data_IF_657126713722
#
_entry.id   IF_657126713722
#
_cell.length_a   1.000
_cell.length_b   1.000
_cell.length_c   1.000
_cell.angle_alpha   90.00
_cell.angle_beta   90.00
_cell.angle_gamma   90.00
#
_symmetry.space_group_name_H-M   'P 1'
#
loop_
_entity.id
_entity.type
_entity.pdbx_description
1 polymer ?
#
# COMPACT_ATOMS: atom_id res chain seq x y z
N UNK A 1 33.71 -27.74 -12.33
CA UNK A 1 32.58 -28.12 -12.79
C UNK A 1 32.45 -26.18 -13.06
N UNK A 2 32.35 -25.98 -14.17
CA UNK A 2 31.91 -24.52 -14.64
C UNK A 2 30.50 -24.10 -14.50
N UNK A 3 30.73 -23.72 -13.45
CA UNK A 3 29.46 -22.15 -12.76
C UNK A 3 28.74 -21.86 -13.88
N UNK A 4 27.48 -22.41 -14.58
CA UNK A 4 26.64 -21.14 -15.75
C UNK A 4 26.56 -20.30 -14.85
N UNK A 5 27.22 -18.67 -15.28
CA UNK A 5 26.46 -17.76 -14.96
C UNK A 5 25.23 -17.23 -16.13
N UNK A 6 24.29 -17.55 -14.93
CA UNK A 6 22.90 -17.22 -15.17
C UNK A 6 22.63 -15.82 -15.82
N UNK A 7 22.28 -15.55 -17.22
CA UNK A 7 22.77 -13.68 -17.50
C UNK A 7 21.19 -13.54 -17.11
N UNK A 8 21.91 -11.94 -16.58
CA UNK A 8 21.13 -10.95 -15.80
C UNK A 8 19.57 -11.08 -16.93
N UNK A 9 18.61 -11.03 -16.05
CA UNK A 9 17.42 -11.03 -17.10
C UNK A 9 17.21 -9.67 -17.84
N UNK A 10 17.51 -8.74 -18.74
CA UNK A 10 17.01 -7.45 -18.97
C UNK A 10 15.92 -7.12 -19.27
N UNK A 11 15.51 -6.45 -18.38
CA UNK A 11 14.33 -5.67 -17.96
C UNK A 11 13.46 -4.18 -18.53
N UNK A 12 12.31 -3.94 -18.93
CA UNK A 12 12.05 -3.23 -19.39
C UNK A 12 11.23 -2.33 -18.40
N UNK A 13 10.60 -1.50 -17.41
CA UNK A 13 9.62 -0.92 -16.72
C UNK A 13 8.97 -0.08 -17.02
N UNK A 14 7.84 -0.15 -17.51
CA UNK A 14 6.25 0.70 -17.66
C UNK A 14 6.10 1.65 -16.55
N UNK A 15 5.66 2.51 -16.28
CA UNK A 15 5.39 3.05 -15.12
C UNK A 15 3.79 3.97 -15.89
N UNK A 16 3.06 4.14 -14.85
CA UNK A 16 1.61 5.22 -15.33
C UNK A 16 1.13 5.84 -13.70
N UNK A 17 0.99 6.64 -14.09
CA UNK A 17 -0.03 7.55 -12.54
C UNK A 17 -1.14 8.10 -12.80
N UNK A 18 -1.83 8.55 -11.80
CA UNK A 18 -2.84 8.76 -11.70
C UNK A 18 -3.38 9.75 -10.58
N UNK A 19 -4.01 11.14 -10.33
CA UNK A 19 -4.44 11.22 -9.12
C UNK A 19 -5.78 11.10 -8.71
N UNK A 20 -5.77 10.53 -7.81
CA UNK A 20 -7.30 9.30 -7.65
C UNK A 20 -7.33 9.19 -5.85
N UNK A 21 -8.07 9.48 -5.79
CA UNK A 21 -8.70 9.39 -4.16
C UNK A 21 -7.92 10.32 -2.77
N UNK A 22 -7.23 11.36 -3.62
CA UNK A 22 -6.41 12.21 -2.75
C UNK A 22 -5.57 11.88 -3.12
N UNK A 23 -4.95 11.01 -3.72
CA UNK A 23 -2.88 10.52 -3.42
C UNK A 23 -2.80 10.19 -4.94
N UNK A 24 -1.33 10.64 -5.09
CA UNK A 24 -1.02 9.56 -6.39
C UNK A 24 -1.15 8.25 -6.29
N UNK A 25 -1.33 7.62 -7.25
CA UNK A 25 -1.73 6.09 -7.78
C UNK A 25 -0.10 6.33 -9.01
N UNK A 26 0.63 5.08 -8.83
CA UNK A 26 1.27 4.88 -9.60
C UNK A 26 1.04 3.11 -9.74
N UNK A 27 0.79 2.49 -11.31
CA UNK A 27 1.11 1.20 -11.62
C UNK A 27 2.46 1.05 -12.11
N UNK A 28 3.17 -0.59 -12.03
CA UNK A 28 4.58 -0.97 -12.46
C UNK A 28 4.14 -1.70 -13.50
N UNK A 29 4.56 -1.78 -14.12
CA UNK A 29 4.97 -3.53 -14.94
C UNK A 29 5.82 -3.58 -15.51
N UNK A 30 6.57 -4.74 -15.01
CA UNK A 30 8.03 -5.25 -15.14
C UNK A 30 7.70 -6.45 -16.36
N UNK A 31 8.55 -5.95 -17.80
CA UNK A 31 8.62 -6.84 -18.87
C UNK A 31 9.94 -7.32 -19.19
N UNK A 32 9.75 -8.66 -19.46
CA UNK A 32 11.31 -9.61 -20.03
C UNK A 32 11.40 -8.95 -21.27
N UNK A 33 12.69 -8.21 -21.23
CA UNK A 33 13.06 -7.81 -22.73
C UNK A 33 13.72 -9.15 -23.68
N UNK A 34 13.61 -9.18 -24.72
CA UNK A 34 13.94 -10.35 -25.96
C UNK A 34 15.30 -9.59 -26.53
N UNK A 35 15.70 -10.55 -26.71
CA UNK A 35 17.12 -10.11 -27.12
C UNK A 35 17.24 -9.32 -28.37
N UNK A 36 16.36 -9.26 -29.17
CA UNK A 36 16.46 -8.41 -30.43
C UNK A 36 15.89 -6.95 -30.26
N UNK A 37 15.36 -6.50 -28.93
CA UNK A 37 15.27 -5.24 -28.85
C UNK A 37 16.21 -4.53 -28.56
N UNK A 38 16.46 -3.74 -30.06
CA UNK A 38 18.06 -2.65 -29.89
C UNK A 38 17.74 -1.24 -29.03
N UNK A 39 19.27 -1.14 -28.84
CA UNK A 39 19.54 0.06 -27.95
C UNK A 39 18.49 1.21 -27.60
N UNK A 40 17.71 1.17 -27.00
CA UNK A 40 16.82 2.55 -26.25
C UNK A 40 17.19 2.61 -24.96
N UNK A 41 17.92 4.28 -25.42
CA UNK A 41 18.64 4.56 -23.92
C UNK A 41 17.98 4.44 -23.02
N UNK A 42 18.40 4.40 -21.80
CA UNK A 42 18.18 4.73 -20.59
C UNK A 42 17.80 6.19 -20.33
N UNK A 43 17.11 6.56 -20.05
CA UNK A 43 16.31 8.12 -19.61
C UNK A 43 16.91 8.20 -17.66
N UNK A 44 17.57 9.09 -17.44
CA UNK A 44 17.55 9.11 -16.02
C UNK A 44 16.41 8.96 -15.28
N UNK A 45 15.72 8.70 -14.28
CA UNK A 45 14.55 9.03 -13.69
C UNK A 45 13.87 10.53 -13.73
N UNK A 46 13.16 11.02 -13.76
CA UNK A 46 12.51 12.32 -14.18
C UNK A 46 13.03 13.06 -12.35
N UNK A 47 13.52 14.07 -11.75
CA UNK A 47 12.70 14.30 -10.44
C UNK A 47 11.42 15.21 -10.25
N UNK A 48 10.91 14.89 -9.41
CA UNK A 48 9.81 15.11 -8.95
C UNK A 48 8.89 16.13 -9.92
N UNK A 49 7.97 15.97 -10.71
CA UNK A 49 6.92 17.21 -10.89
C UNK A 49 6.21 16.67 -12.21
N UNK A 50 4.65 16.50 -11.61
CA UNK A 50 3.45 15.63 -12.61
C UNK A 50 3.51 16.76 -14.19
N UNK A 51 3.59 16.09 -14.94
CA UNK A 51 2.96 16.42 -16.09
C UNK A 51 2.10 15.67 -16.66
N UNK A 52 0.94 15.64 -16.82
CA UNK A 52 -0.10 14.68 -17.82
C UNK A 52 0.03 14.86 -19.30
N UNK A 53 1.01 14.64 -19.36
CA UNK A 53 1.33 14.37 -21.06
C UNK A 53 2.65 13.10 -20.51
N UNK A 54 2.22 11.84 -20.27
CA UNK A 54 3.27 10.30 -20.85
C UNK A 54 2.76 9.85 -22.28
N UNK A 55 3.61 10.13 -23.23
CA UNK A 55 3.46 9.55 -24.86
C UNK A 55 3.91 8.04 -24.31
N UNK A 56 2.63 7.26 -25.21
CA UNK A 56 2.40 6.16 -25.57
C UNK A 56 3.84 5.35 -25.36
N UNK A 57 4.30 4.62 -24.76
CA UNK A 57 5.74 3.78 -24.88
C UNK A 57 5.00 2.69 -25.77
N UNK A 58 6.38 2.73 -26.63
CA UNK A 58 6.10 2.14 -28.31
C UNK A 58 6.10 0.50 -27.79
N UNK A 59 6.53 -0.04 -26.73
CA UNK A 59 7.05 -1.10 -26.43
C UNK A 59 6.09 -1.83 -25.56
N UNK A 60 4.89 -1.23 -24.74
CA UNK A 60 3.88 -1.52 -23.94
C UNK A 60 3.32 -2.62 -24.84
N UNK A 61 3.13 -3.77 -24.06
CA UNK A 61 1.93 -4.93 -24.79
C UNK A 61 0.01 -3.83 -24.34
N UNK A 62 -0.45 -4.22 -25.04
CA UNK A 62 -1.73 -2.88 -25.78
C UNK A 62 -2.86 -3.57 -24.06
N UNK A 63 -2.48 -4.71 -23.83
CA UNK A 63 -3.24 -5.59 -22.94
C UNK A 63 -2.91 -5.03 -21.58
N UNK A 64 -1.53 -4.56 -21.60
CA UNK A 64 -0.74 -4.41 -20.42
C UNK A 64 -1.18 -2.69 -19.91
N UNK A 65 -1.49 -1.76 -21.29
CA UNK A 65 -2.12 -0.40 -20.95
C UNK A 65 -3.69 -0.51 -20.68
N UNK A 66 -4.22 -1.47 -21.36
CA UNK A 66 -5.84 -1.34 -21.11
C UNK A 66 -5.92 -1.59 -19.93
N UNK A 67 -4.96 -2.83 -19.04
CA UNK A 67 -5.39 -3.40 -17.74
C UNK A 67 -5.32 -2.11 -16.54
N UNK A 68 -4.25 -1.10 -17.25
CA UNK A 68 -4.07 -0.23 -16.21
C UNK A 68 -5.15 1.02 -16.26
N UNK A 69 -5.62 1.65 -17.49
CA UNK A 69 -6.72 2.20 -17.42
C UNK A 69 -7.77 1.67 -16.46
N UNK A 70 -8.12 0.35 -17.21
CA UNK A 70 -9.12 -0.45 -16.36
C UNK A 70 -9.23 -0.01 -14.41
N UNK A 71 -8.02 -0.65 -14.21
CA UNK A 71 -7.25 -0.29 -12.85
C UNK A 71 -7.60 0.71 -12.36
N UNK A 72 -7.16 1.96 -12.72
CA UNK A 72 -7.51 4.04 -12.84
C UNK A 72 -9.02 3.66 -12.70
N UNK A 73 -9.85 2.93 -13.82
CA UNK A 73 -11.34 3.93 -14.19
C UNK A 73 -11.69 2.30 -12.69
N UNK A 74 -11.38 1.61 -12.14
CA UNK A 74 -11.63 0.98 -10.91
C UNK A 74 -11.57 1.98 -9.53
N UNK A 75 -10.66 2.27 -9.69
CA UNK A 75 -10.37 3.02 -8.68
C UNK A 75 -11.05 4.41 -8.23
N UNK A 76 -11.12 5.20 -9.56
CA UNK A 76 -12.49 6.09 -9.81
C UNK A 76 -13.70 6.24 -9.51
N UNK A 77 -13.93 4.69 -10.14
CA UNK A 77 -15.22 4.21 -9.18
C UNK A 77 -15.26 4.46 -7.69
N UNK A 78 -14.60 3.68 -7.01
CA UNK A 78 -14.30 3.80 -5.35
C UNK A 78 -14.41 5.22 -4.83
N UNK A 79 -13.57 5.98 -5.58
CA UNK A 79 -13.81 7.33 -4.77
C UNK A 79 -15.33 7.52 -5.15
N UNK A 80 -16.10 7.40 -6.11
CA UNK A 80 -17.64 7.89 -6.32
C UNK A 80 -18.14 7.55 -4.90
N UNK A 81 -18.10 6.09 -4.64
CA UNK A 81 -19.04 5.60 -4.22
C UNK A 81 -18.25 5.95 -2.33
N UNK A 82 -17.51 6.01 -1.99
CA UNK A 82 -16.91 5.99 -0.69
C UNK A 82 -15.97 7.08 -0.21
N UNK A 83 -16.06 8.18 -1.45
CA UNK A 83 -15.10 9.59 -0.95
C UNK A 83 -16.09 10.32 0.19
N UNK A 84 -15.36 10.61 1.30
CA UNK A 84 -15.77 11.56 2.58
C UNK A 84 -16.09 12.91 2.36
N UNK A 85 -15.16 13.26 0.77
CA UNK A 85 -14.93 14.86 0.50
C UNK A 85 -15.76 15.36 -0.46
N UNK A 86 -16.38 13.98 -1.76
CA UNK A 86 -17.54 14.37 -2.49
C UNK A 86 -18.44 14.12 -1.88
N UNK A 87 -19.54 15.31 -2.30
CA UNK A 87 -20.98 15.36 -1.87
C UNK A 87 -22.05 14.56 -2.32
N UNK A 88 -21.36 14.05 -3.85
CA UNK A 88 -22.25 13.19 -4.40
C UNK A 88 -21.99 11.58 -4.46
N UNK A 89 -21.10 11.34 -3.40
CA UNK A 89 -20.76 10.25 -2.88
C UNK A 89 -22.17 9.44 -2.40
N UNK A 90 -22.21 8.12 -2.53
CA UNK A 90 -22.88 7.24 -1.43
C UNK A 90 -22.73 7.33 0.28
N UNK A 91 -21.41 7.43 0.61
CA UNK A 91 -21.25 7.82 1.80
C UNK A 91 -21.42 8.84 2.28
N UNK A 92 -21.48 10.30 1.47
CA UNK A 92 -21.71 11.20 1.83
C UNK A 92 -23.08 11.53 2.02
N UNK A 93 -23.95 11.14 1.06
CA UNK A 93 -25.11 11.05 0.79
C UNK A 93 -26.44 10.47 1.80
N UNK A 94 -25.57 9.06 2.44
CA UNK A 94 -26.00 8.26 3.40
C UNK A 94 -25.88 9.07 4.48
N UNK A 95 -24.60 9.82 4.82
CA UNK A 95 -23.88 10.68 6.05
C UNK A 95 -25.74 11.80 6.23
N UNK A 96 -25.56 12.49 4.88
CA UNK A 96 -26.58 13.54 4.75
C UNK A 96 -28.00 12.84 5.28
N UNK A 97 -28.13 11.22 5.20
CA UNK A 97 -30.02 11.07 4.95
C UNK A 97 -30.62 11.06 4.16
N UNK A 98 -29.79 11.43 2.75
CA UNK A 98 -30.42 11.55 1.54
C UNK A 98 -30.19 10.61 0.17
N UNK A 99 -29.85 9.29 1.25
CA UNK A 99 -29.90 7.83 0.83
C UNK A 99 -29.65 6.94 1.47
N UNK A 100 -30.52 6.06 1.41
CA UNK A 100 -30.63 4.89 2.33
C UNK A 100 -29.36 3.64 2.26
N UNK A 101 -28.99 3.03 3.40
CA UNK A 101 -28.10 2.21 2.80
C UNK A 101 -28.24 0.67 2.03
N UNK A 102 -29.59 0.80 1.88
CA UNK A 102 -30.22 -0.31 1.29
C UNK A 102 -30.58 0.31 -0.34
N UNK A 103 -30.26 1.10 -0.95
CA UNK A 103 -30.14 2.13 -2.04
C UNK A 103 -28.77 2.14 -2.49
N UNK A 104 -27.85 1.98 -1.21
CA UNK A 104 -26.90 2.75 -2.14
C UNK A 104 -25.90 1.30 -3.28
N UNK A 105 -25.10 1.50 -3.43
CA UNK A 105 -24.34 0.56 -4.30
C UNK A 105 -23.67 -0.51 -3.24
N UNK A 106 -24.01 -2.02 -3.69
CA UNK A 106 -23.81 -3.49 -2.76
C UNK A 106 -22.55 -3.03 -2.40
N UNK A 107 -21.30 -2.61 -2.81
CA UNK A 107 -20.06 -2.49 -2.09
C UNK A 107 -19.71 -1.52 -0.87
N UNK A 108 -20.87 -1.21 -0.80
CA UNK A 108 -21.20 -0.33 0.89
C UNK A 108 -21.19 -1.10 1.64
N UNK A 109 -22.00 -2.39 1.17
CA UNK A 109 -22.63 -2.98 2.33
C UNK A 109 -21.07 -4.08 2.60
N UNK A 110 -20.97 -4.69 1.80
CA UNK A 110 -19.18 -5.03 1.94
C UNK A 110 -18.36 -4.65 2.40
N UNK A 111 -18.16 -3.47 2.39
CA UNK A 111 -16.80 -2.81 2.80
C UNK A 111 -17.57 -2.54 4.17
N UNK A 112 -18.69 -2.08 4.69
CA UNK A 112 -19.00 -2.26 5.83
C UNK A 112 -18.86 -3.61 7.27
N UNK A 113 -19.20 -4.61 6.40
CA UNK A 113 -18.75 -5.74 6.93
C UNK A 113 -17.65 -6.21 6.90
N UNK A 114 -16.51 -5.75 6.35
CA UNK A 114 -15.31 -5.97 6.07
C UNK A 114 -14.60 -4.72 7.10
N UNK A 115 -15.47 -3.70 7.87
CA UNK A 115 -14.56 -3.00 8.49
C UNK A 115 -14.91 -3.43 10.01
N UNK A 116 -16.27 -4.08 10.02
CA UNK A 116 -16.87 -4.70 10.90
C UNK A 116 -15.92 -5.40 11.34
N UNK A 117 -15.27 -6.98 10.71
CA UNK A 117 -14.46 -7.64 10.64
C UNK A 117 -13.11 -7.18 11.39
N UNK A 118 -12.65 -6.04 10.57
CA UNK A 118 -11.33 -5.44 11.23
C UNK A 118 -11.42 -4.84 12.54
N UNK A 119 -12.61 -4.15 12.59
CA UNK A 119 -12.50 -3.99 14.32
C UNK A 119 -12.38 -4.56 15.47
N UNK A 120 -13.19 -6.26 14.89
CA UNK A 120 -13.07 -7.37 15.95
C UNK A 120 -11.62 -8.32 15.90
N UNK A 121 -11.53 -7.99 14.90
CA UNK A 121 -9.62 -8.58 14.66
C UNK A 121 -8.78 -7.67 15.01
N UNK A 122 -8.73 -6.52 15.42
CA UNK A 122 -7.58 -5.70 15.79
C UNK A 122 -8.40 -6.01 17.18
N UNK A 123 -8.88 -5.74 17.62
CA UNK A 123 -10.04 -5.55 19.22
C UNK A 123 -9.96 -3.86 19.48
N UNK A 124 -10.70 -3.26 18.42
CA UNK A 124 -11.50 -2.38 18.17
C UNK A 124 -10.15 -0.93 18.56
N UNK A 125 -8.75 -1.46 18.10
CA UNK A 125 -7.70 -0.60 17.66
C UNK A 125 -8.14 0.23 16.66
N UNK A 126 -8.48 -0.66 15.33
CA UNK A 126 -9.38 0.06 14.09
C UNK A 126 -10.92 0.28 14.69
N UNK A 127 -11.11 1.21 14.16
CA UNK A 127 -12.81 1.46 14.12
C UNK A 127 -13.38 2.26 12.82
N UNK A 128 -14.25 1.55 11.87
CA UNK A 128 -14.98 2.74 11.05
C UNK A 128 -16.11 3.68 11.78
N UNK A 129 -16.21 3.26 13.26
CA UNK A 129 -17.57 4.10 13.63
C UNK A 129 -16.62 5.26 14.37
N UNK A 130 -15.78 5.46 14.33
CA UNK A 130 -14.75 6.86 15.43
C UNK A 130 -15.77 7.85 15.66
N UNK A 131 -16.32 8.20 14.34
CA UNK A 131 -17.18 9.69 14.21
C UNK A 131 -18.99 9.62 14.97
N UNK A 132 -19.04 8.03 15.55
CA UNK A 132 -20.47 8.02 15.65
C UNK A 132 -21.14 7.86 14.18
N UNK A 133 -20.78 7.49 13.20
CA UNK A 133 -21.18 7.18 11.92
C UNK A 133 -20.20 6.22 11.35
N UNK A 134 -20.25 5.71 10.31
CA UNK A 134 -19.85 4.91 9.29
C UNK A 134 -19.21 5.89 8.45
N UNK A 135 -17.73 5.60 8.59
CA UNK A 135 -16.25 6.04 7.81
C UNK A 135 -15.50 4.97 7.58
N UNK A 136 -15.55 4.74 5.96
CA UNK A 136 -14.78 3.81 6.00
C UNK A 136 -13.11 3.84 5.48
N UNK A 137 -12.93 5.27 5.67
CA UNK A 137 -11.72 5.95 4.80
C UNK A 137 -10.30 5.43 4.99
N UNK A 138 -10.24 4.90 6.43
CA UNK A 138 -8.94 4.25 6.80
C UNK A 138 -9.22 2.42 6.47
N UNK A 139 -10.03 2.16 5.97
CA UNK A 139 -9.90 0.94 4.92
C UNK A 139 -10.54 0.78 3.37
N UNK A 140 -10.55 1.83 3.03
CA UNK A 140 -11.22 1.61 1.46
C UNK A 140 -9.96 2.02 0.68
N UNK A 141 -9.37 2.35 1.05
CA UNK A 141 -8.03 3.08 -0.26
C UNK A 141 -7.41 1.85 -0.23
N UNK A 142 -6.57 0.71 1.12
CA UNK A 142 -6.02 -0.08 0.60
C UNK A 142 -6.84 -1.66 0.05
N UNK A 143 -8.37 -1.66 0.60
CA UNK A 143 -8.86 -2.44 -0.10
C UNK A 143 -9.09 -2.04 -1.65
N UNK A 144 -9.72 -1.07 -1.86
CA UNK A 144 -9.44 -0.14 -3.77
C UNK A 144 -8.47 -0.29 -4.12
N UNK A 145 -7.23 -0.78 -3.44
CA UNK A 145 -6.09 -0.66 -4.43
C UNK A 145 -5.91 -2.22 -4.44
N UNK A 146 -6.04 -3.07 -3.41
CA UNK A 146 -5.88 -4.33 -4.15
C UNK A 146 -6.85 -5.22 -4.40
N UNK A 147 -7.97 -4.48 -4.67
CA UNK A 147 -8.98 -4.93 -5.62
C UNK A 147 -8.75 -4.46 -6.95
N UNK A 148 -8.73 -3.43 -7.36
CA UNK A 148 -7.99 -2.95 -8.74
C UNK A 148 -6.57 -4.12 -8.97
N UNK A 149 -5.82 -4.25 -8.40
CA UNK A 149 -4.90 -4.88 -8.52
C UNK A 149 -4.71 -6.57 -8.80
N UNK A 150 -6.21 -7.13 -8.19
CA UNK A 150 -5.74 -8.46 -8.15
C UNK A 150 -7.15 -9.05 -9.76
N UNK A 151 -7.88 -7.75 -9.57
CA UNK A 151 -8.82 -7.96 -10.73
C UNK A 151 -7.99 -7.72 -12.51
N UNK A 152 -6.76 -6.63 -12.33
CA UNK A 152 -6.65 -6.24 -13.56
C UNK A 152 -4.57 -6.50 -14.43
N UNK A 153 -4.54 -6.01 -12.69
CA UNK A 153 -2.90 -6.14 -12.91
C UNK A 153 -2.21 -7.67 -12.56
N UNK A 154 -3.13 -8.11 -11.59
CA UNK A 154 -1.94 -9.84 -11.32
C UNK A 154 -2.79 -10.21 -12.44
N UNK A 155 -3.44 -10.71 -13.17
CA UNK A 155 -3.69 -11.41 -14.22
C UNK A 155 -2.66 -10.88 -15.66
N UNK A 156 -2.10 -10.25 -15.83
CA UNK A 156 -0.91 -9.62 -16.59
C UNK A 156 -0.20 -10.59 -16.13
N UNK A 157 0.63 -11.60 -15.33
CA UNK A 157 1.96 -12.09 -15.23
C UNK A 157 1.67 -13.16 -15.79
N UNK A 158 2.56 -13.40 -17.28
CA UNK A 158 2.62 -14.29 -18.02
C UNK A 158 3.80 -14.07 -18.41
N UNK A 159 4.00 -14.83 -19.89
CA UNK A 159 5.69 -15.15 -20.15
C UNK A 159 6.65 -13.70 -20.43
N UNK A 160 5.53 -12.51 -20.77
CA UNK A 160 6.25 -11.25 -20.97
C UNK A 160 5.87 -9.84 -19.43
N UNK A 161 5.30 -10.81 -18.99
CA UNK A 161 5.18 -9.61 -17.45
C UNK A 161 5.86 -10.37 -16.63
N UNK A 162 6.88 -10.27 -15.90
CA UNK A 162 7.41 -10.33 -14.54
C UNK A 162 6.68 -10.35 -13.59
N UNK A 163 6.73 -9.11 -13.28
CA UNK A 163 5.94 -8.25 -12.06
C UNK A 163 4.86 -7.29 -12.52
N UNK A 164 3.92 -7.12 -11.44
CA UNK A 164 3.47 -6.16 -11.31
C UNK A 164 3.48 -5.22 -10.22
N UNK A 165 2.88 -3.93 -10.15
CA UNK A 165 2.90 -3.28 -8.67
C UNK A 165 1.70 -2.27 -8.70
N UNK A 166 0.88 -2.00 -7.59
CA UNK A 166 0.36 -0.80 -8.00
C UNK A 166 0.93 0.07 -6.24
N UNK A 167 1.22 1.16 -6.28
CA UNK A 167 1.16 2.09 -5.04
C UNK A 167 0.30 3.74 -5.21
N UNK A 168 -0.53 3.55 -4.00
CA UNK A 168 -1.35 4.69 -3.84
C UNK A 168 -0.67 5.39 -2.50
N UNK A 169 -0.01 6.72 -2.55
CA UNK A 169 0.49 7.69 -1.70
C UNK A 169 1.43 6.17 -0.53
N UNK A 170 2.14 5.82 -1.19
CA UNK A 170 3.24 4.41 0.40
C UNK A 170 2.99 3.53 0.01
N UNK A 171 1.35 2.92 0.11
CA UNK A 171 0.60 1.96 0.23
C UNK A 171 0.92 1.57 -1.22
N UNK A 172 1.36 0.01 -0.93
CA UNK A 172 1.53 -0.76 -2.20
C UNK A 172 0.88 -2.11 -2.38
N UNK A 173 0.42 -2.84 -3.40
CA UNK A 173 0.31 -4.22 -3.72
C UNK A 173 1.07 -4.55 -4.68
N UNK A 174 1.94 -5.54 -4.78
CA UNK A 174 3.08 -6.30 -5.43
C UNK A 174 2.78 -7.64 -5.51
N UNK A 175 3.14 -8.12 -6.92
CA UNK A 175 3.32 -9.34 -7.34
C UNK A 175 3.83 -9.52 -8.32
N UNK A 176 5.07 -11.11 -8.07
CA UNK A 176 6.08 -11.12 -9.28
C UNK A 176 5.46 -12.78 -9.60
N UNK A 177 5.65 -13.01 -10.95
CA UNK A 177 5.32 -14.38 -11.30
C UNK A 177 6.70 -15.01 -11.04
N UNK A 178 6.46 -16.77 -10.41
CA UNK A 178 6.93 -17.49 -9.60
C UNK A 178 8.32 -17.87 -9.90
N UNK A 179 8.40 -18.26 -11.13
CA UNK A 179 9.86 -18.21 -11.55
C UNK A 179 10.38 -17.30 -12.12
N UNK A 180 10.20 -16.01 -12.01
CA UNK A 180 10.99 -14.96 -12.41
C UNK A 180 11.81 -14.45 -10.73
N UNK A 181 13.31 -14.35 -11.52
CA UNK A 181 14.20 -13.64 -10.43
C UNK A 181 14.17 -12.10 -10.48
N UNK A 182 12.64 -11.75 -9.74
CA UNK A 182 13.03 -10.62 -9.74
C UNK A 182 12.22 -10.37 -8.58
N UNK A 183 12.38 -9.12 -7.56
CA UNK A 183 12.22 -8.34 -6.49
C UNK A 183 11.98 -7.28 -5.86
N UNK A 184 10.46 -7.16 -5.69
CA UNK A 184 10.66 -5.48 -5.23
C UNK A 184 11.27 -5.10 -4.33
N UNK A 185 12.00 -4.02 -4.09
CA UNK A 185 12.21 -3.49 -3.09
C UNK A 185 11.39 -2.16 -2.61
N UNK A 186 11.29 -2.29 -1.24
CA UNK A 186 10.87 -1.15 -0.32
C UNK A 186 11.18 -0.58 0.29
N UNK A 187 11.26 1.20 -0.22
CA UNK A 187 11.97 1.92 1.24
C UNK A 187 11.05 2.27 2.01
N UNK A 188 11.36 2.09 3.81
CA UNK A 188 10.47 2.61 4.62
C UNK A 188 10.81 3.93 5.09
N UNK A 189 10.10 5.18 4.78
CA UNK A 189 10.50 6.09 5.27
C UNK A 189 10.88 6.57 6.46
N UNK A 190 11.94 7.35 7.08
CA UNK A 190 12.07 7.79 8.27
C UNK A 190 11.26 8.98 8.55
N UNK A 191 10.40 8.60 9.59
CA UNK A 191 9.71 9.59 9.90
C UNK A 191 10.04 10.82 10.63
N UNK A 192 10.98 10.61 10.99
CA UNK A 192 12.11 11.88 11.82
C UNK A 192 13.23 12.78 10.85
N UNK A 193 12.91 12.32 9.72
CA UNK A 193 14.17 12.70 8.45
C UNK A 193 13.50 12.75 7.37
N UNK A 194 12.80 13.70 6.93
CA UNK A 194 12.44 14.26 5.50
C UNK A 194 13.37 13.53 4.70
N UNK A 195 12.72 12.56 3.84
CA UNK A 195 13.89 12.33 2.36
C UNK A 195 14.82 11.11 2.54
N UNK A 196 14.79 10.59 3.97
CA UNK A 196 15.93 9.55 4.27
C UNK A 196 15.04 8.00 4.34
N UNK A 197 15.62 7.34 4.69
CA UNK A 197 15.54 6.18 4.54
C UNK A 197 15.73 5.27 5.65
N UNK A 198 14.56 4.76 6.40
CA UNK A 198 14.39 3.96 8.17
C UNK A 198 15.54 2.52 7.46
N UNK A 199 14.74 2.45 6.60
CA UNK A 199 14.81 0.34 6.20
C UNK A 199 14.59 0.41 4.58
N UNK A 200 14.98 -0.77 4.48
CA UNK A 200 14.38 -1.68 3.20
C UNK A 200 14.05 -2.78 2.97
N UNK A 201 12.81 -3.45 2.52
CA UNK A 201 12.48 -4.82 2.76
C UNK A 201 12.32 -4.88 1.26
N UNK A 202 12.18 -6.20 1.25
CA UNK A 202 12.51 -6.66 -0.14
C UNK A 202 11.21 -8.22 -0.52
N UNK A 203 10.46 -8.03 -1.37
CA UNK A 203 9.23 -8.70 -1.59
C UNK A 203 8.93 -9.14 -3.24
N UNK A 204 8.57 -10.65 -3.09
CA UNK A 204 7.91 -11.17 -4.82
C UNK A 204 6.36 -11.06 -4.71
N UNK A 205 5.74 -11.14 -3.91
CA UNK A 205 4.58 -10.99 -3.72
C UNK A 205 4.05 -10.54 -2.50
N UNK A 206 2.82 -9.80 -2.31
CA UNK A 206 2.65 -9.32 -1.32
C UNK A 206 2.02 -7.98 -0.95
N UNK A 207 1.78 -7.09 0.13
CA UNK A 207 1.94 -5.71 0.20
C UNK A 207 2.56 -4.94 1.50
N UNK A 208 2.71 -3.61 1.45
CA UNK A 208 3.04 -2.85 2.12
C UNK A 208 2.20 -1.85 2.53
N UNK A 209 1.77 -1.52 3.68
CA UNK A 209 0.94 -0.59 4.25
C UNK A 209 1.92 0.60 5.50
N UNK A 210 2.38 1.85 4.78
CA UNK A 210 2.35 2.91 6.24
C UNK A 210 1.36 3.96 6.59
N UNK A 211 1.11 3.88 8.24
CA UNK A 211 0.26 4.57 9.05
C UNK A 211 1.02 5.54 9.65
N UNK A 212 0.91 6.98 9.78
CA UNK A 212 2.06 7.92 10.37
C UNK A 212 0.89 9.36 10.97
N UNK A 213 1.85 10.24 11.44
CA UNK A 213 1.41 11.18 11.83
C UNK A 213 2.11 12.32 10.62
N UNK A 214 3.03 12.01 9.53
CA UNK A 214 3.49 12.85 9.37
C UNK A 214 3.46 13.02 8.05
N UNK A 215 2.60 12.21 7.55
CA UNK A 215 2.11 12.86 5.87
C UNK A 215 1.08 13.48 6.03
N UNK A 216 -0.33 12.98 6.98
CA UNK A 216 -1.58 13.69 6.40
C UNK A 216 -1.81 14.19 7.87
N UNK A 217 -0.92 14.78 8.81
CA UNK A 217 -0.75 15.16 10.55
C UNK A 217 -2.03 14.09 11.01
N UNK A 218 -2.79 15.32 12.30
CA UNK A 218 -3.36 13.98 13.28
C UNK A 218 -4.63 13.58 12.98
N UNK A 219 -4.85 13.06 11.78
CA UNK A 219 -6.17 12.01 11.11
C UNK A 219 -6.33 10.37 11.82
N UNK A 220 -5.39 9.88 11.95
CA UNK A 220 -5.27 9.18 12.83
C UNK A 220 -5.83 9.16 14.42
N UNK A 221 -7.22 8.61 14.37
CA UNK A 221 -7.85 8.84 15.96
C UNK A 221 -7.70 7.44 16.52
N UNK A 222 -7.63 7.32 17.97
CA UNK A 222 -7.85 6.38 18.82
C UNK A 222 -9.52 5.94 19.05
N UNK A 223 -10.00 4.91 18.43
CA UNK A 223 -11.83 4.69 18.40
C UNK A 223 -12.08 4.95 19.65
N UNK A 224 -11.34 4.37 20.55
CA UNK A 224 -11.91 4.56 22.24
C UNK A 224 -11.84 5.42 22.61
N UNK A 225 -11.15 6.38 22.17
CA UNK A 225 -11.17 8.54 22.83
C UNK A 225 -11.91 8.84 21.80
N UNK A 226 -12.19 8.57 20.42
CA UNK A 226 -11.79 9.68 19.26
C UNK A 226 -11.36 10.63 19.18
N UNK A 227 -9.93 10.53 20.13
CA UNK A 227 -9.00 11.88 20.20
C UNK A 227 -7.73 11.33 18.99
N UNK A 228 -6.84 12.06 18.78
CA UNK A 228 -5.09 11.50 18.04
C UNK A 228 -4.84 10.69 19.22
N UNK A 229 -3.85 9.82 18.86
CA UNK A 229 -3.62 8.40 19.66
C UNK A 229 -2.42 9.60 20.73
N UNK A 230 -2.36 9.12 21.53
CA UNK A 230 -0.63 9.55 22.66
C UNK A 230 0.14 8.38 22.99
N UNK A 231 0.25 7.67 21.86
CA UNK A 231 0.74 6.38 22.47
C UNK A 231 1.91 6.04 22.28
N UNK A 232 2.60 7.66 21.88
CA UNK A 232 4.37 7.13 21.56
C UNK A 232 4.72 7.19 19.83
N UNK A 233 3.95 6.35 19.62
CA UNK A 233 4.07 6.02 17.64
C UNK A 233 3.92 7.30 16.69
N UNK A 234 5.43 7.47 16.08
CA UNK A 234 5.20 8.14 14.93
C UNK A 234 4.47 7.58 13.88
N UNK A 235 5.46 6.25 13.07
CA UNK A 235 4.80 6.10 12.37
C UNK A 235 4.45 4.09 12.61
N UNK A 236 4.11 3.06 11.51
CA UNK A 236 3.92 1.72 11.68
C UNK A 236 4.22 1.32 9.99
N UNK A 237 5.05 0.62 9.83
CA UNK A 237 5.11 -0.10 8.30
C UNK A 237 4.50 -1.73 8.79
N UNK A 238 3.39 -1.68 7.98
CA UNK A 238 3.34 -3.13 7.79
C UNK A 238 3.41 -4.18 6.86
N UNK A 239 3.59 -4.98 6.39
CA UNK A 239 3.90 -5.98 5.47
C UNK A 239 2.77 -7.38 5.46
N UNK A 240 2.06 -7.37 4.46
CA UNK A 240 0.60 -8.61 4.73
C UNK A 240 0.53 -8.94 2.99
N UNK A 241 0.06 -10.30 3.34
CA UNK A 241 -0.47 -11.10 1.81
C UNK A 241 -1.52 -9.61 1.23
N UNK A 242 -2.21 -9.35 1.73
CA UNK A 242 -3.54 -8.11 1.06
C UNK A 242 -3.13 -6.76 1.68
N UNK A 243 -3.54 -5.91 1.02
CA UNK A 243 -2.85 -4.81 0.71
C UNK A 243 -4.29 -3.88 2.44
N UNK A 244 -5.57 -4.40 2.01
CA UNK A 244 -6.54 -4.16 3.11
C UNK A 244 -6.19 -4.28 4.75
N UNK A 245 -5.59 -5.64 4.98
CA UNK A 245 -4.99 -6.28 6.22
C UNK A 245 -3.43 -5.57 6.67
N UNK A 246 -2.78 -5.21 5.85
CA UNK A 246 -1.70 -4.62 5.74
C UNK A 246 -1.80 -2.64 6.44
N UNK A 247 -2.40 -1.97 5.78
CA UNK A 247 -3.19 -1.21 6.38
C UNK A 247 -4.58 -0.66 7.30
N UNK A 248 -4.85 -1.77 7.61
CA UNK A 248 -5.72 -1.48 8.83
C UNK A 248 -4.49 -1.89 9.90
N UNK A 249 -3.94 -3.08 10.14
CA UNK A 249 -2.43 -3.01 10.81
C UNK A 249 -1.49 -2.05 11.12
N UNK A 250 -1.31 -1.47 10.02
CA UNK A 250 -0.70 -0.15 10.35
C UNK A 250 -1.43 0.90 11.19
N UNK A 251 -2.70 0.97 10.60
CA UNK A 251 -3.36 1.88 11.73
C UNK A 251 -3.59 1.65 13.29
N UNK A 252 -4.16 0.06 13.15
CA UNK A 252 -3.94 -0.16 14.82
C UNK A 252 -2.80 0.24 15.41
N UNK A 253 -1.69 -0.39 14.50
CA UNK A 253 -0.72 0.00 15.79
C UNK A 253 -0.26 0.99 15.76
N UNK A 254 -0.24 2.24 15.14
CA UNK A 254 -0.18 3.43 15.29
C UNK A 254 -1.40 3.82 16.72
N UNK A 255 -2.04 3.77 16.46
CA UNK A 255 -3.26 3.59 17.85
C UNK A 255 -2.68 2.95 19.41
N UNK A 256 -2.09 1.62 18.67
CA UNK A 256 -1.66 1.05 20.21
C UNK A 256 -0.42 1.61 20.51
N UNK A 257 0.37 1.72 19.60
CA UNK A 257 1.53 2.57 19.68
C UNK A 257 3.15 1.80 20.27
N UNK A 258 3.93 2.56 20.58
CA UNK A 258 5.58 1.74 20.80
C UNK A 258 5.56 1.00 21.83
N UNK A 259 4.48 1.44 23.10
CA UNK A 259 5.10 0.36 24.24
C UNK A 259 3.98 -0.62 24.55
N UNK A 260 3.01 -0.95 23.14
CA UNK A 260 2.15 -2.21 23.21
C UNK A 260 2.26 -2.66 22.16
N UNK A 261 2.67 -3.86 22.01
CA UNK A 261 2.81 -4.55 21.08
C UNK A 261 2.30 -6.38 21.50
N UNK A 262 1.26 -6.09 22.45
CA UNK A 262 0.58 -7.28 22.76
C UNK A 262 -0.53 -7.75 21.59
N UNK A 263 -1.22 -7.10 20.74
CA UNK A 263 -1.72 -7.06 19.59
C UNK A 263 -1.33 -7.76 18.63
N UNK A 264 0.14 -7.79 18.58
CA UNK A 264 0.35 -8.77 17.48
C UNK A 264 -0.03 -10.32 17.14
N UNK A 265 0.17 -10.70 18.48
CA UNK A 265 -0.39 -12.21 18.37
C UNK A 265 -2.02 -12.56 17.56
N UNK A 266 -2.75 -11.37 17.53
CA UNK A 266 -3.56 -11.11 16.41
C UNK A 266 -2.90 -11.00 15.04
N UNK A 267 -1.91 -10.23 15.02
CA UNK A 267 -1.77 -9.84 13.01
C UNK A 267 -0.63 -11.17 12.67
N UNK A 268 -1.28 -12.59 13.28
CA UNK A 268 -0.42 -13.52 12.61
C UNK A 268 0.47 -13.82 10.71
N UNK A 269 -0.39 -13.13 10.33
CA UNK A 269 0.15 -13.00 8.90
C UNK A 269 0.80 -11.56 8.60
N UNK A 270 1.06 -11.00 9.44
CA UNK A 270 2.00 -10.14 9.46
C UNK A 270 3.09 -9.71 9.81
N UNK A 271 4.09 -9.08 9.01
CA UNK A 271 5.46 -8.63 10.17
C UNK A 271 5.31 -7.26 9.66
N UNK A 272 6.40 -6.19 10.70
CA UNK A 272 6.69 -4.93 10.29
C UNK A 272 6.80 -4.34 11.53
N UNK A 273 7.28 -3.21 11.81
CA UNK A 273 7.80 -1.89 12.52
C UNK A 273 7.42 -0.82 13.15
N UNK A 274 6.91 -0.42 14.43
CA UNK A 274 6.92 0.51 14.92
C UNK A 274 7.93 1.87 14.88
N UNK A 275 7.68 2.72 14.63
CA UNK A 275 8.69 3.68 14.91
C UNK A 275 8.22 4.73 16.26
N UNK A 276 8.76 5.23 17.21
CA UNK A 276 8.36 5.74 18.40
C UNK A 276 8.93 7.40 17.72
N UNK A 277 8.10 8.27 18.61
CA UNK A 277 8.45 9.80 18.46
C UNK A 277 10.35 9.86 19.16
N UNK A 278 10.21 9.13 20.04
CA UNK A 278 11.82 9.26 20.85
C UNK A 278 12.62 8.22 19.71
N UNK A 279 12.42 8.07 18.88
CA UNK A 279 13.67 7.27 18.27
C UNK A 279 13.56 5.67 18.31
N UNK A 280 12.80 4.86 19.13
CA UNK A 280 12.67 3.64 19.33
C UNK A 280 12.24 3.16 18.31
N UNK A 281 12.91 1.74 17.63
CA UNK A 281 12.34 0.86 16.88
C UNK A 281 11.72 -0.25 17.08
N UNK A 282 10.54 -0.86 17.63
CA UNK A 282 10.09 -2.12 17.73
C UNK A 282 9.69 -2.99 16.33
N UNK A 283 9.85 -4.19 16.33
CA UNK A 283 9.31 -4.66 14.88
C UNK A 283 8.71 -6.18 15.54
N UNK A 284 7.60 -6.79 14.58
CA UNK A 284 7.53 -8.46 14.77
C UNK A 284 7.26 -9.21 13.80
N UNK A 285 7.24 -9.65 13.66
CA UNK A 285 7.29 -11.12 12.49
C UNK A 285 6.35 -12.79 12.55
N UNK A 286 5.02 -12.75 12.24
CA UNK A 286 4.30 -13.50 12.03
C UNK A 286 3.85 -13.90 13.31
N UNK A 287 3.20 -12.86 14.05
CA UNK A 287 2.57 -12.44 15.39
C UNK A 287 3.73 -12.52 16.58
N UNK A 288 4.66 -12.85 16.28
CA UNK A 288 5.95 -12.70 17.47
C UNK A 288 6.57 -11.19 17.08
N UNK A 289 6.96 -10.68 18.67
CA UNK A 289 8.04 -9.42 18.79
C UNK A 289 9.70 -9.96 18.38
N UNK A 290 9.88 -9.57 17.64
CA UNK A 290 11.62 -9.70 16.90
C UNK A 290 12.47 -8.87 17.67
N UNK A 291 13.42 -8.89 18.32
CA UNK A 291 14.29 -8.32 18.65
C UNK A 291 15.16 -7.41 17.89
N UNK A 292 15.65 -6.29 17.46
CA UNK A 292 16.42 -5.39 16.77
C UNK A 292 17.69 -5.55 17.06
N UNK A 293 18.48 -6.56 15.78
CA UNK A 293 19.46 -6.90 15.88
C UNK A 293 20.04 -5.61 15.21
N UNK A 294 21.07 -4.82 16.04
CA UNK A 294 21.53 -3.41 15.49
C UNK A 294 22.78 -4.42 14.83
N UNK A 295 22.75 -4.36 13.17
CA UNK A 295 24.69 -4.32 12.43
C UNK A 295 25.60 -3.19 13.50
N UNK A 296 26.38 -3.69 14.11
CA UNK A 296 27.40 -2.98 14.28
C UNK A 296 27.81 -2.07 12.97
N UNK A 297 28.00 -0.74 13.02
CA UNK A 297 28.35 0.08 12.05
C UNK A 297 29.50 -0.46 11.89
N UNK A 298 30.39 -0.62 10.36
CA UNK A 298 31.79 -0.41 10.09
C UNK A 298 31.92 0.80 10.18
N UNK A 299 32.59 1.65 11.09
CA UNK A 299 33.12 2.89 10.96
C UNK A 299 34.73 2.52 9.46
N UNK A 300 33.94 3.28 8.56
CA UNK A 300 34.98 3.44 7.68
C UNK A 300 36.09 4.45 8.29
N UNK A 301 37.41 4.26 8.55
CA UNK A 301 38.38 4.65 8.51
C UNK A 301 38.71 5.77 7.62
#
# INVERSE_FOLDING_TARGET
>A
MTGATTPLLKTHRMVRTAEIMGTVVSVHVILERGEDDGNLSESPLPDSAASDSQLPDPAAPDDAVTAIERSFGELRQMDRIFSTYRADSDISRIRAGSLSEADADPLVALVRRACDRAEVVTGGLFSARWRGGFDPTGYVKGWAVERAFNRWLRPLLGLDVIAVGMNAGGDMQLATRPDADWRWRVGIADPSRPGMLLATTELTDGAVATSGTAERGAHIRDPRSAKPPTTGAASATVIADRLSDADVWATAAVVAGINDLGWVARARHTSGLVVGYDGRIRRWAAGDEVDAVRKAGSAVS
#
